data_IF_821392644609
#
_entry.id   IF_821392644609
#
_cell.length_a   1.000
_cell.length_b   1.000
_cell.length_c   1.000
_cell.angle_alpha   90.00
_cell.angle_beta   90.00
_cell.angle_gamma   90.00
#
_symmetry.space_group_name_H-M   'P 1'
#
loop_
_entity.id
_entity.type
_entity.pdbx_description
1 polymer ?
#
# COMPACT_ATOMS: atom_id res chain seq x y z
N UNK A 1 -35.94 53.36 62.53
CA UNK A 1 -35.88 54.30 61.51
C UNK A 1 -34.85 53.29 60.42
N UNK A 2 -35.87 52.67 59.88
CA UNK A 2 -36.23 52.59 58.34
C UNK A 2 -35.03 51.32 58.07
N UNK A 3 -35.72 50.16 57.69
CA UNK A 3 -36.04 49.68 56.32
C UNK A 3 -34.68 49.65 55.28
N UNK A 4 -34.26 48.64 54.79
CA UNK A 4 -33.83 48.01 53.54
C UNK A 4 -32.82 46.92 53.94
N UNK A 5 -33.87 45.67 53.88
CA UNK A 5 -33.39 44.45 53.63
C UNK A 5 -34.10 43.47 52.75
N UNK A 6 -34.33 43.63 51.70
CA UNK A 6 -34.86 42.65 50.74
C UNK A 6 -34.80 43.05 49.15
N UNK A 7 -33.62 42.51 48.63
CA UNK A 7 -34.10 41.82 47.32
C UNK A 7 -32.49 41.39 46.53
N UNK A 8 -32.57 39.82 47.11
CA UNK A 8 -31.12 39.34 46.38
C UNK A 8 -31.49 38.00 46.66
N UNK A 9 -32.27 37.40 45.71
CA UNK A 9 -32.80 35.94 45.62
C UNK A 9 -33.83 35.86 44.15
N UNK A 10 -32.89 35.93 42.93
CA UNK A 10 -33.94 35.21 41.97
C UNK A 10 -32.77 35.72 40.59
N UNK A 11 -31.59 35.22 40.52
CA UNK A 11 -30.93 34.62 39.41
C UNK A 11 -29.51 33.49 39.55
N UNK A 12 -29.97 32.35 39.43
CA UNK A 12 -29.42 31.48 39.84
C UNK A 12 -30.04 29.75 39.08
N UNK A 13 -30.31 29.73 37.80
CA UNK A 13 -30.76 28.65 36.85
C UNK A 13 -31.04 29.02 35.70
N UNK A 14 -29.74 29.07 34.90
CA UNK A 14 -30.14 28.46 33.55
C UNK A 14 -28.39 28.70 32.89
N UNK A 15 -27.77 27.85 33.21
CA UNK A 15 -26.52 27.01 32.30
C UNK A 15 -25.92 26.04 33.06
N UNK A 16 -26.32 25.08 32.76
CA UNK A 16 -26.12 23.32 33.34
C UNK A 16 -26.24 22.44 31.77
N UNK A 17 -27.12 23.48 30.98
CA UNK A 17 -27.90 22.05 30.11
C UNK A 17 -27.24 21.66 28.26
N UNK A 18 -26.06 23.15 27.94
CA UNK A 18 -25.18 23.13 26.65
C UNK A 18 -24.31 22.32 26.37
N UNK A 19 -23.34 21.99 27.18
CA UNK A 19 -22.54 20.87 27.54
C UNK A 19 -22.57 19.72 27.19
N UNK A 20 -23.78 19.25 27.86
CA UNK A 20 -23.48 17.71 28.07
C UNK A 20 -24.52 17.65 25.94
N UNK A 21 -25.42 18.48 25.55
CA UNK A 21 -25.58 17.85 24.23
C UNK A 21 -24.66 18.19 23.05
N UNK A 22 -23.94 19.11 23.44
CA UNK A 22 -22.79 18.96 22.69
C UNK A 22 -22.02 18.21 22.61
N UNK A 23 -21.88 17.54 23.71
CA UNK A 23 -20.75 16.10 23.75
C UNK A 23 -21.49 14.79 23.27
N UNK A 24 -22.68 14.84 23.43
CA UNK A 24 -23.46 14.10 23.08
C UNK A 24 -24.00 13.54 21.49
N UNK A 25 -23.57 15.00 21.02
CA UNK A 25 -23.93 15.40 19.56
C UNK A 25 -22.38 14.68 18.66
N UNK A 26 -21.58 15.24 18.99
CA UNK A 26 -20.15 15.29 18.86
C UNK A 26 -20.00 13.55 18.97
N UNK A 27 -20.10 12.26 20.19
CA UNK A 27 -19.45 11.53 20.13
C UNK A 27 -20.50 10.69 18.95
N UNK A 28 -22.04 11.02 18.52
CA UNK A 28 -22.69 10.34 18.16
C UNK A 28 -22.40 10.78 16.20
N UNK A 29 -22.17 12.13 15.54
CA UNK A 29 -20.97 12.13 14.93
C UNK A 29 -20.01 11.14 14.38
N UNK A 30 -18.97 11.19 15.97
CA UNK A 30 -17.46 10.47 15.03
C UNK A 30 -18.20 8.63 15.09
N UNK A 31 -19.37 8.06 16.06
CA UNK A 31 -19.53 7.09 15.60
C UNK A 31 -20.37 6.89 14.31
N UNK A 32 -20.80 7.82 13.54
CA UNK A 32 -21.23 7.69 12.08
C UNK A 32 -19.97 7.34 11.40
N UNK A 33 -19.04 8.40 11.72
CA UNK A 33 -17.81 8.52 10.90
C UNK A 33 -16.98 7.08 10.83
N UNK A 34 -16.93 6.42 12.04
CA UNK A 34 -16.34 5.06 12.27
C UNK A 34 -17.52 4.18 11.65
N UNK A 35 -18.39 4.02 11.37
CA UNK A 35 -19.44 3.23 10.62
C UNK A 35 -19.37 3.32 8.98
N UNK A 36 -18.89 4.67 8.61
CA UNK A 36 -18.84 5.19 7.34
C UNK A 36 -17.50 4.45 6.55
N UNK A 37 -16.26 4.89 7.94
CA UNK A 37 -15.22 4.33 7.66
C UNK A 37 -15.03 2.90 7.43
N UNK A 38 -15.21 1.89 8.50
CA UNK A 38 -15.52 0.56 8.02
C UNK A 38 -16.14 0.17 6.55
N UNK A 39 -17.39 1.10 6.60
CA UNK A 39 -17.93 0.65 4.85
C UNK A 39 -17.38 0.88 3.76
N UNK A 40 -16.49 1.90 3.77
CA UNK A 40 -15.42 1.93 2.84
C UNK A 40 -14.26 0.98 3.04
N UNK A 41 -13.61 0.71 3.93
CA UNK A 41 -12.70 -0.40 3.90
C UNK A 41 -13.35 -1.31 3.44
N UNK A 42 -14.35 -1.75 3.80
CA UNK A 42 -15.19 -2.68 3.15
C UNK A 42 -15.04 -3.21 1.36
N UNK A 43 -15.55 -1.75 0.99
CA UNK A 43 -15.69 -1.32 -0.32
C UNK A 43 -14.14 -1.68 -1.20
N UNK A 44 -12.83 -1.11 -0.45
CA UNK A 44 -11.63 -1.40 -0.68
C UNK A 44 -11.28 -2.72 -0.91
N UNK A 45 -11.61 -3.62 0.23
CA UNK A 45 -11.26 -5.33 0.20
C UNK A 45 -12.05 -6.17 -0.81
N UNK A 46 -13.55 -5.11 -1.27
CA UNK A 46 -14.14 -5.75 -2.47
C UNK A 46 -13.47 -5.41 -3.69
N UNK A 47 -12.77 -4.69 -4.03
CA UNK A 47 -11.93 -4.28 -5.41
C UNK A 47 -12.35 -2.87 -5.86
N UNK A 48 -13.76 -2.30 -4.83
CA UNK A 48 -14.35 -1.39 -5.45
C UNK A 48 -13.53 -0.22 -5.50
N UNK A 49 -12.65 -0.03 -6.27
CA UNK A 49 -12.13 1.29 -5.99
C UNK A 49 -12.39 2.21 -5.98
N UNK A 50 -13.22 2.59 -7.17
CA UNK A 50 -13.87 4.14 -7.38
C UNK A 50 -15.49 4.35 -6.55
N UNK A 51 -15.78 3.17 -5.85
CA UNK A 51 -17.04 3.55 -4.68
C UNK A 51 -16.15 3.89 -3.12
N UNK A 52 -15.15 2.98 -3.32
CA UNK A 52 -14.03 3.16 -2.16
C UNK A 52 -14.05 5.00 -1.69
N UNK A 53 -13.01 5.54 -2.95
CA UNK A 53 -12.16 6.63 -2.97
C UNK A 53 -13.46 7.64 -2.90
N UNK A 54 -14.88 7.67 -3.68
CA UNK A 54 -15.98 8.24 -3.21
C UNK A 54 -16.10 8.22 -1.78
N UNK A 55 -16.32 7.54 -1.17
CA UNK A 55 -16.98 7.48 0.20
C UNK A 55 -15.70 7.81 1.05
N UNK A 56 -14.28 7.66 0.82
CA UNK A 56 -13.35 7.96 2.18
C UNK A 56 -13.11 9.73 1.56
N UNK A 57 -13.15 10.37 0.39
CA UNK A 57 -13.14 11.85 0.49
C UNK A 57 -14.30 12.17 0.86
N UNK A 58 -15.25 11.87 1.25
CA UNK A 58 -16.27 12.68 1.49
C UNK A 58 -16.61 12.36 3.03
N UNK A 59 -15.78 11.56 3.56
CA UNK A 59 -15.59 11.53 4.99
C UNK A 59 -14.43 12.14 5.32
N UNK A 60 -13.31 12.49 4.52
CA UNK A 60 -12.51 13.08 4.66
C UNK A 60 -12.66 14.34 6.16
N UNK A 61 -12.75 15.42 5.51
CA UNK A 61 -12.97 16.46 6.00
C UNK A 61 -13.78 16.61 7.23
N UNK A 62 -14.84 15.28 8.11
CA UNK A 62 -15.48 15.42 8.87
C UNK A 62 -14.78 14.12 9.63
N UNK A 63 -13.53 13.67 9.35
CA UNK A 63 -12.94 12.88 9.88
C UNK A 63 -12.64 12.80 11.02
N UNK A 64 -13.01 12.25 12.51
CA UNK A 64 -12.12 12.15 13.71
C UNK A 64 -10.35 11.94 13.57
N UNK A 65 -9.61 12.26 14.25
CA UNK A 65 -8.47 12.99 14.43
C UNK A 65 -7.25 10.76 13.96
N UNK A 66 -8.41 10.25 15.07
CA UNK A 66 -7.91 8.97 15.10
C UNK A 66 -7.64 8.24 13.58
N UNK A 67 -8.33 8.29 12.78
CA UNK A 67 -8.90 7.63 11.33
C UNK A 67 -8.27 8.78 10.57
N UNK A 68 -7.93 9.76 10.35
CA UNK A 68 -8.08 10.80 9.54
C UNK A 68 -6.51 10.17 8.54
N UNK A 69 -5.49 9.62 9.28
CA UNK A 69 -4.36 9.22 8.13
C UNK A 69 -4.57 8.23 7.58
N UNK A 70 -5.25 6.98 8.40
CA UNK A 70 -6.07 5.91 7.37
C UNK A 70 -7.02 6.27 6.12
N UNK A 71 -7.59 6.84 6.74
CA UNK A 71 -8.31 7.55 5.21
C UNK A 71 -7.37 8.20 3.98
N UNK A 72 -6.35 8.82 4.53
CA UNK A 72 -5.60 9.18 3.42
C UNK A 72 -4.63 8.00 2.71
N UNK A 73 -3.98 7.24 3.73
CA UNK A 73 -3.34 5.87 3.17
C UNK A 73 -4.39 5.25 2.35
N UNK A 74 -5.92 4.85 2.50
CA UNK A 74 -6.62 3.94 2.06
C UNK A 74 -7.41 5.07 0.47
N UNK A 75 -7.12 6.64 0.21
CA UNK A 75 -7.26 7.13 -0.65
C UNK A 75 -6.35 7.26 -1.71
N UNK A 76 -5.15 7.06 -1.63
CA UNK A 76 -3.81 7.04 -2.07
C UNK A 76 -3.75 5.69 -2.97
N UNK A 77 -4.54 4.56 -1.99
CA UNK A 77 -4.20 2.80 -2.05
C UNK A 77 -5.14 2.94 -3.27
N UNK A 78 -6.85 3.47 -3.52
CA UNK A 78 -7.87 3.57 -4.33
C UNK A 78 -7.36 4.18 -5.30
N UNK A 79 -6.67 5.24 -5.28
CA UNK A 79 -5.51 5.73 -6.67
C UNK A 79 -4.80 5.25 -7.60
N UNK A 80 -4.31 4.76 -6.78
CA UNK A 80 -2.93 3.62 -7.06
C UNK A 80 -3.68 2.69 -8.12
N UNK A 81 -4.54 2.05 -7.22
CA UNK A 81 -5.42 0.85 -8.00
C UNK A 81 -6.37 1.32 -9.20
N UNK A 82 -6.48 2.34 -9.00
CA UNK A 82 -7.20 2.77 -10.51
C UNK A 82 -6.80 3.29 -11.38
N UNK A 83 -5.29 3.68 -11.04
CA UNK A 83 -4.75 4.03 -12.25
C UNK A 83 -3.85 2.52 -12.50
N UNK A 84 -3.36 1.52 -11.97
CA UNK A 84 -3.18 0.06 -12.63
C UNK A 84 -4.07 -0.36 -13.55
N UNK A 85 -5.74 -0.34 -12.96
CA UNK A 85 -6.32 -0.26 -13.62
C UNK A 85 -6.55 0.30 -15.22
N UNK A 86 -5.92 1.19 -15.24
CA UNK A 86 -6.06 2.37 -16.55
C UNK A 86 -5.12 1.59 -17.66
N UNK A 87 -3.93 0.77 -17.33
CA UNK A 87 -2.49 0.77 -17.26
C UNK A 87 -3.20 -0.41 -18.46
N UNK A 88 -3.24 -0.46 -19.42
CA UNK A 88 -3.10 -1.46 -20.51
C UNK A 88 -1.83 -2.12 -21.28
N UNK A 89 -0.92 -3.13 -21.30
CA UNK A 89 0.14 -3.59 -22.20
C UNK A 89 -0.54 -4.40 -23.25
N UNK A 90 -0.10 -3.81 -24.34
CA UNK A 90 -0.49 -4.73 -25.61
C UNK A 90 0.76 -5.78 -25.96
N UNK A 91 1.89 -6.02 -25.02
CA UNK A 91 2.43 -7.25 -25.02
C UNK A 91 3.16 -7.26 -23.62
N UNK A 92 3.95 -8.48 -23.17
CA UNK A 92 3.88 -9.19 -22.39
C UNK A 92 5.68 -8.27 -21.64
N UNK A 93 6.17 -7.71 -23.29
CA UNK A 93 7.56 -7.03 -22.96
C UNK A 93 6.92 -5.84 -22.94
N UNK A 94 5.91 -4.73 -23.20
CA UNK A 94 5.84 -4.08 -22.60
C UNK A 94 5.47 -3.71 -21.08
N UNK A 95 5.00 -4.76 -20.89
CA UNK A 95 4.40 -5.11 -19.42
C UNK A 95 5.87 -5.23 -18.28
N UNK A 96 6.90 -5.73 -18.75
CA UNK A 96 8.10 -5.83 -18.60
C UNK A 96 8.78 -4.94 -18.59
N UNK A 97 9.02 -4.20 -19.60
CA UNK A 97 9.79 -2.59 -19.26
C UNK A 97 9.24 -1.54 -18.45
N UNK A 98 7.91 -1.67 -18.04
CA UNK A 98 7.06 -1.05 -17.07
C UNK A 98 7.60 -1.57 -15.93
N UNK A 99 7.44 -2.97 -15.92
CA UNK A 99 8.10 -3.30 -14.19
C UNK A 99 9.40 -2.54 -14.11
N UNK A 100 10.12 -2.99 -14.55
CA UNK A 100 11.88 -2.69 -14.74
C UNK A 100 11.60 -0.85 -14.24
N UNK A 101 11.14 -0.36 -14.95
CA UNK A 101 11.13 1.61 -14.98
C UNK A 101 10.53 1.59 -13.43
N UNK A 102 9.41 1.14 -12.88
CA UNK A 102 8.67 0.82 -11.50
C UNK A 102 9.89 0.33 -10.25
N UNK A 103 10.91 -0.52 -10.14
CA UNK A 103 11.88 -1.03 -9.92
C UNK A 103 12.44 0.05 -9.75
N UNK A 104 13.41 0.63 -10.81
CA UNK A 104 14.44 1.83 -10.64
C UNK A 104 14.04 3.07 -10.04
N UNK A 105 12.55 3.06 -9.87
CA UNK A 105 11.84 4.20 -9.20
C UNK A 105 11.79 3.85 -7.65
N UNK A 106 12.17 2.64 -7.44
CA UNK A 106 11.75 2.52 -6.08
C UNK A 106 10.20 2.22 -5.47
N UNK A 107 9.26 1.56 -6.30
CA UNK A 107 8.45 1.52 -6.56
C UNK A 107 8.06 -0.11 -6.35
N UNK A 108 8.88 -0.81 -5.62
CA UNK A 108 9.12 -2.02 -5.85
C UNK A 108 7.84 -3.35 -5.75
N UNK A 109 6.35 -2.64 -5.23
CA UNK A 109 5.33 -3.68 -4.82
C UNK A 109 4.24 -3.34 -6.17
N UNK A 110 4.81 -2.43 -6.74
CA UNK A 110 4.38 -2.10 -8.42
C UNK A 110 4.91 -2.86 -9.40
N UNK A 111 6.36 -2.86 -8.98
CA UNK A 111 7.10 -3.74 -10.20
C UNK A 111 7.14 -5.32 -9.78
N UNK A 112 6.92 -5.84 -8.78
CA UNK A 112 6.45 -7.02 -8.35
C UNK A 112 5.14 -7.30 -8.63
N UNK A 113 3.79 -6.79 -8.87
CA UNK A 113 2.87 -7.07 -9.44
C UNK A 113 2.99 -7.45 -11.16
N UNK A 114 3.80 -6.41 -11.57
CA UNK A 114 4.03 -6.34 -13.28
C UNK A 114 4.87 -7.39 -13.70
N UNK A 115 6.05 -8.14 -13.38
CA UNK A 115 6.77 -8.88 -13.32
C UNK A 115 5.99 -10.17 -12.55
N UNK A 116 5.71 -10.59 -11.60
CA UNK A 116 4.46 -11.14 -11.80
C UNK A 116 3.57 -11.54 -12.99
N UNK A 117 2.69 -11.01 -13.17
CA UNK A 117 1.48 -11.04 -14.47
C UNK A 117 2.33 -10.99 -15.67
N UNK A 118 3.52 -10.57 -16.01
CA UNK A 118 3.99 -11.04 -17.01
C UNK A 118 4.60 -12.73 -17.14
N UNK A 119 4.79 -13.18 -15.83
CA UNK A 119 4.80 -14.21 -15.59
C UNK A 119 4.01 -15.45 -16.10
N UNK A 120 2.31 -14.70 -15.58
CA UNK A 120 1.13 -15.19 -15.88
C UNK A 120 0.99 -15.19 -17.14
N UNK A 121 1.48 -14.51 -17.80
CA UNK A 121 0.86 -14.34 -19.02
C UNK A 121 2.14 -15.54 -20.14
N UNK A 122 3.24 -15.32 -20.11
CA UNK A 122 4.59 -16.06 -20.50
C UNK A 122 5.88 -16.67 -18.94
N UNK A 123 5.05 -17.61 -18.64
CA UNK A 123 5.58 -18.59 -17.63
C UNK A 123 6.88 -18.69 -17.38
N UNK A 124 7.43 -18.73 -19.33
CA UNK A 124 9.00 -19.11 -19.54
C UNK A 124 9.89 -17.66 -19.38
N UNK A 125 9.28 -16.94 -19.18
CA UNK A 125 9.68 -15.93 -19.69
C UNK A 125 11.13 -15.08 -18.32
N UNK A 126 12.29 -15.63 -18.47
CA UNK A 126 13.35 -15.75 -17.91
C UNK A 126 13.99 -14.68 -17.89
N UNK A 127 14.00 -13.40 -18.65
CA UNK A 127 14.18 -12.01 -18.36
C UNK A 127 13.02 -11.31 -17.05
N UNK A 128 11.49 -11.90 -17.03
CA UNK A 128 10.82 -11.43 -16.11
C UNK A 128 11.24 -12.11 -14.45
N UNK A 129 11.73 -13.55 -14.59
CA UNK A 129 12.13 -14.25 -13.34
C UNK A 129 13.64 -13.19 -12.80
N UNK A 130 14.42 -13.03 -13.80
CA UNK A 130 15.69 -12.46 -13.92
C UNK A 130 15.36 -11.04 -12.58
N UNK A 131 14.21 -10.07 -13.56
CA UNK A 131 13.79 -8.87 -12.77
C UNK A 131 13.49 -9.14 -11.56
N UNK A 132 12.66 -10.08 -11.29
CA UNK A 132 12.10 -10.57 -10.26
C UNK A 132 13.31 -11.06 -9.11
N UNK A 133 14.09 -11.74 -9.24
CA UNK A 133 15.27 -11.96 -8.41
C UNK A 133 15.95 -10.79 -7.81
N UNK A 134 15.93 -9.45 -8.96
CA UNK A 134 16.70 -8.32 -8.67
C UNK A 134 15.77 -7.73 -7.40
N UNK A 135 14.65 -7.71 -8.26
CA UNK A 135 13.51 -6.69 -7.03
C UNK A 135 13.44 -7.54 -5.09
N UNK A 136 13.61 -8.93 -5.37
CA UNK A 136 13.53 -9.83 -4.44
C UNK A 136 15.44 -9.59 -3.42
N UNK A 137 16.03 -9.67 -3.96
CA UNK A 137 17.33 -9.14 -3.72
C UNK A 137 17.53 -7.36 -3.36
N UNK A 138 17.06 -6.52 -3.98
CA UNK A 138 16.81 -5.39 -3.57
C UNK A 138 15.98 -5.10 -1.99
N UNK A 139 14.49 -5.92 -2.01
CA UNK A 139 13.89 -5.91 -1.16
C UNK A 139 14.20 -6.60 0.41
N UNK A 140 15.68 -7.48 0.54
CA UNK A 140 16.05 -8.28 1.24
C UNK A 140 15.39 -9.78 1.68
N UNK A 141 14.66 -10.03 0.61
CA UNK A 141 14.32 -11.65 0.37
C UNK A 141 14.93 -12.30 -0.04
N UNK A 142 16.25 -13.10 0.52
CA UNK A 142 16.75 -14.06 0.10
C UNK A 142 16.49 -15.38 -0.58
N UNK A 143 15.44 -15.86 0.12
CA UNK A 143 14.92 -16.92 -0.44
C UNK A 143 14.04 -16.93 -2.01
N UNK A 144 13.53 -15.79 -1.65
CA UNK A 144 12.40 -15.55 -3.00
C UNK A 144 13.17 -15.02 -4.10
N UNK A 145 14.73 -14.65 -3.85
CA UNK A 145 15.65 -14.05 -4.70
C UNK A 145 16.30 -15.40 -5.41
N UNK A 146 16.90 -16.11 -4.63
CA UNK A 146 17.51 -17.38 -5.33
C UNK A 146 16.22 -17.99 -5.83
N UNK A 147 15.20 -18.48 -5.43
CA UNK A 147 14.20 -18.98 -6.04
C UNK A 147 13.86 -18.85 -7.31
N UNK A 148 13.57 -17.02 -7.65
CA UNK A 148 13.99 -16.65 -8.67
C UNK A 148 14.57 -16.69 -9.88
N UNK A 149 16.01 -16.15 -9.28
CA UNK A 149 17.27 -16.55 -10.16
C UNK A 149 17.38 -17.94 -10.66
N UNK A 150 17.25 -18.99 -9.43
CA UNK A 150 17.02 -20.39 -10.01
C UNK A 150 16.38 -20.39 -11.40
N UNK A 151 15.00 -20.54 -11.60
CA UNK A 151 14.17 -20.59 -12.67
C UNK A 151 14.87 -19.77 -13.66
N UNK A 152 15.49 -18.00 -13.37
CA UNK A 152 16.15 -17.12 -14.44
C UNK A 152 17.04 -18.38 -15.45
N UNK A 153 17.68 -18.97 -14.79
CA UNK A 153 19.25 -19.88 -15.07
C UNK A 153 18.21 -20.85 -15.67
N UNK A 154 18.03 -21.24 -14.89
CA UNK A 154 17.18 -23.18 -15.38
C UNK A 154 16.75 -22.37 -17.20
N UNK A 155 16.17 -21.57 -17.68
CA UNK A 155 15.26 -21.01 -18.23
C UNK A 155 15.95 -20.51 -19.90
N UNK A 156 17.55 -20.05 -19.36
CA UNK A 156 18.54 -19.40 -19.82
C UNK A 156 19.74 -19.32 -19.00
N UNK A 157 20.66 -20.06 -19.16
CA UNK A 157 22.00 -19.94 -18.66
C UNK A 157 22.69 -19.14 -18.55
N UNK A 158 22.11 -18.24 -19.72
CA UNK A 158 23.17 -16.38 -19.57
C UNK A 158 22.93 -15.53 -18.55
N UNK A 159 21.42 -15.98 -17.75
CA UNK A 159 21.66 -15.66 -16.92
C UNK A 159 22.17 -15.89 -15.59
N UNK A 160 23.09 -16.73 -15.61
CA UNK A 160 24.22 -16.76 -14.76
C UNK A 160 25.36 -16.71 -14.44
N UNK A 161 25.58 -15.75 -16.01
CA UNK A 161 26.60 -15.13 -16.55
C UNK A 161 26.78 -13.17 -16.12
N UNK A 162 25.27 -13.12 -16.50
CA UNK A 162 24.68 -11.74 -15.98
C UNK A 162 24.63 -11.41 -14.28
N UNK A 163 24.47 -12.23 -13.82
CA UNK A 163 24.27 -12.12 -12.70
C UNK A 163 25.35 -12.16 -11.64
N UNK A 164 27.04 -13.01 -11.92
CA UNK A 164 27.98 -12.60 -11.28
C UNK A 164 28.14 -11.34 -11.83
N UNK A 165 28.02 -10.72 -13.01
CA UNK A 165 28.33 -9.21 -13.00
C UNK A 165 27.85 -8.06 -12.34
N UNK A 166 25.89 -8.51 -12.05
CA UNK A 166 25.48 -7.74 -11.29
C UNK A 166 25.48 -6.98 -10.25
N UNK A 167 25.75 -5.48 -10.19
CA UNK A 167 26.09 -5.34 -8.59
C UNK A 167 24.77 -5.12 -8.01
N UNK A 168 23.67 -5.65 -8.53
CA UNK A 168 22.15 -5.28 -7.54
C UNK A 168 21.85 -7.20 -6.92
N UNK A 169 23.17 -7.65 -7.33
CA UNK A 169 22.86 -8.71 -6.24
C UNK A 169 23.95 -8.60 -5.20
N UNK A 170 24.58 -8.08 -5.26
CA UNK A 170 25.68 -7.86 -3.72
C UNK A 170 24.93 -8.10 -2.24
N UNK A 171 23.91 -7.59 -2.37
CA UNK A 171 23.55 -7.90 -0.90
C UNK A 171 23.31 -9.55 -0.82
N UNK A 172 23.50 -10.34 -1.79
CA UNK A 172 23.80 -11.80 -1.88
C UNK A 172 25.29 -12.51 -1.84
N UNK A 173 25.99 -11.74 -1.73
CA UNK A 173 27.83 -11.95 -2.22
C UNK A 173 28.18 -13.08 -0.80
N UNK A 174 27.65 -12.78 0.28
CA UNK A 174 27.85 -13.50 1.49
C UNK A 174 26.96 -14.95 1.58
N UNK A 175 26.01 -15.05 0.63
CA UNK A 175 25.25 -16.34 0.79
C UNK A 175 25.75 -17.47 -0.03
N UNK A 176 25.99 -18.74 0.92
CA UNK A 176 26.97 -19.87 0.53
C UNK A 176 26.05 -20.24 -0.90
N UNK A 177 24.71 -20.51 -1.09
CA UNK A 177 24.09 -21.15 -1.91
C UNK A 177 23.80 -19.95 -3.05
N UNK A 178 23.52 -18.48 -3.42
CA UNK A 178 24.09 -17.61 -4.36
C UNK A 178 25.11 -18.04 -5.16
N UNK A 179 26.43 -18.51 -4.28
CA UNK A 179 27.70 -18.86 -4.89
C UNK A 179 27.68 -19.76 -5.45
N UNK A 180 27.25 -21.16 -4.64
CA UNK A 180 27.20 -22.77 -5.50
C UNK A 180 25.94 -22.35 -6.53
N UNK A 181 25.01 -21.39 -6.86
CA UNK A 181 24.04 -21.29 -7.91
C UNK A 181 24.82 -20.59 -8.96
N UNK A 182 25.84 -20.03 -8.87
CA UNK A 182 26.78 -19.25 -9.90
C UNK A 182 27.76 -19.59 -10.30
N UNK A 183 28.32 -20.57 -9.54
CA UNK A 183 29.57 -21.90 -9.71
C UNK A 183 29.61 -23.11 -9.45
N UNK A 184 28.43 -23.90 -9.88
CA UNK A 184 28.14 -24.84 -9.38
C UNK A 184 29.76 -25.51 -10.04
N UNK A 185 29.76 -26.81 -9.15
CA UNK A 185 31.01 -27.68 -9.24
C UNK A 185 30.16 -28.39 -10.40
N UNK A 186 31.71 -29.02 -11.29
CA UNK A 186 30.92 -29.97 -12.27
C UNK A 186 31.28 -30.98 -12.10
#
# INVERSE_FOLDING_TARGET
>A
MTQQARNVVASRKKTSAEPAKSQAAKTAANNAAYQHYQAAVQLVQQGKYEKALSALQKLQPEAPHEIAERIRMYIATCHRQLEHARITFQSAEERYNYAVLQLNNGLYEDAREHFQGVLGDVPKADYAWYGLALLECITNHPEECLTALEKAIRLNSRNRLQARTDNDFQAMADDPRFTELLYPEP
#
